data_IF_541775820142
#
_entry.id   IF_541775820142
#
_cell.length_a   1.000
_cell.length_b   1.000
_cell.length_c   1.000
_cell.angle_alpha   90.00
_cell.angle_beta   90.00
_cell.angle_gamma   90.00
#
_symmetry.space_group_name_H-M   'P 1'
#
loop_
_entity.id
_entity.type
_entity.pdbx_description
1 polymer ?
#
# COMPACT_ATOMS: atom_id res chain seq x y z
N UNK A 1 16.08 -24.47 10.87
CA UNK A 1 15.58 -23.44 9.56
C UNK A 1 17.52 -22.49 9.22
N UNK A 2 18.18 -22.24 8.58
CA UNK A 2 19.85 -22.33 9.06
C UNK A 2 19.66 -20.65 8.41
N UNK A 3 19.84 -19.47 9.41
CA UNK A 3 20.22 -18.41 9.05
C UNK A 3 20.79 -17.48 8.36
N UNK A 4 20.71 -17.14 7.09
CA UNK A 4 21.55 -16.39 5.95
C UNK A 4 22.59 -15.50 7.09
N UNK A 5 23.41 -15.60 6.82
CA UNK A 5 24.41 -14.29 6.93
C UNK A 5 24.54 -13.49 5.98
N UNK A 6 24.07 -12.22 6.58
CA UNK A 6 24.22 -10.98 6.28
C UNK A 6 25.29 -9.88 6.20
N UNK A 7 26.15 -9.48 5.00
CA UNK A 7 26.85 -8.64 4.89
C UNK A 7 27.03 -7.51 5.97
N UNK A 8 27.93 -7.31 6.18
CA UNK A 8 27.81 -6.04 7.48
C UNK A 8 27.91 -4.56 6.35
N UNK A 9 26.75 -3.79 6.28
CA UNK A 9 27.17 -2.70 5.14
C UNK A 9 25.53 -2.69 4.34
N UNK A 10 25.79 -1.34 4.11
CA UNK A 10 24.76 -1.48 3.02
C UNK A 10 24.84 -1.69 1.67
N UNK A 11 23.91 -2.10 0.93
CA UNK A 11 24.71 -2.11 -0.54
C UNK A 11 24.50 -1.28 -1.25
N UNK A 12 25.60 -1.06 -2.71
CA UNK A 12 26.20 -0.45 -3.34
C UNK A 12 25.02 0.64 -3.92
N UNK A 13 23.52 -0.41 -4.15
CA UNK A 13 22.79 0.11 -4.95
C UNK A 13 20.94 0.47 -3.93
N UNK A 14 21.35 0.55 -2.57
CA UNK A 14 20.19 1.04 -1.18
C UNK A 14 19.63 1.69 -2.13
N UNK A 15 19.86 2.80 -2.27
CA UNK A 15 18.74 4.21 -2.92
C UNK A 15 18.13 3.42 -4.02
N UNK A 16 18.49 2.85 -4.66
CA UNK A 16 17.50 2.18 -5.95
C UNK A 16 16.69 1.48 -5.26
N UNK A 17 17.26 0.69 -4.29
CA UNK A 17 16.19 -0.47 -4.08
C UNK A 17 15.47 -0.12 -2.86
N UNK A 18 16.06 1.43 -2.08
CA UNK A 18 14.76 1.72 -1.46
C UNK A 18 13.49 3.08 -2.30
N UNK A 19 13.94 3.46 -3.39
CA UNK A 19 12.92 3.77 -4.61
C UNK A 19 12.18 3.18 -4.70
N UNK A 20 12.68 1.72 -5.53
CA UNK A 20 11.67 0.50 -5.89
C UNK A 20 11.00 -0.16 -4.74
N UNK A 21 11.19 0.16 -3.47
CA UNK A 21 10.58 -0.39 -2.52
C UNK A 21 9.37 0.54 -1.92
N UNK A 22 9.85 2.33 -2.10
CA UNK A 22 8.52 2.78 -1.70
C UNK A 22 7.57 2.82 -3.37
N UNK A 23 7.89 2.79 -4.20
CA UNK A 23 7.02 3.14 -5.52
C UNK A 23 5.80 1.59 -5.31
N UNK A 24 6.52 0.21 -5.03
CA UNK A 24 5.97 -0.70 -4.70
C UNK A 24 5.16 -0.71 -3.79
N UNK A 25 5.25 -0.22 -2.55
CA UNK A 25 4.41 0.19 -1.36
C UNK A 25 3.22 1.02 -1.94
N UNK A 26 3.83 2.19 -2.29
CA UNK A 26 2.49 3.55 -2.95
C UNK A 26 1.50 2.56 -3.68
N UNK A 27 1.92 1.45 -4.62
CA UNK A 27 1.23 1.02 -5.46
C UNK A 27 0.19 -0.19 -5.35
N UNK A 28 0.60 -0.85 -3.96
CA UNK A 28 -0.27 -1.73 -3.57
C UNK A 28 -1.33 -1.03 -2.31
N UNK A 29 -1.09 0.17 -2.14
CA UNK A 29 -1.45 0.89 -0.88
C UNK A 29 -2.94 1.13 -1.89
N UNK A 30 -2.39 1.50 -3.10
CA UNK A 30 -3.67 2.28 -3.88
C UNK A 30 -4.43 0.93 -4.75
N UNK A 31 -4.06 -0.04 -4.95
CA UNK A 31 -4.74 -1.17 -5.56
C UNK A 31 -5.90 -1.30 -3.95
N UNK A 32 -5.07 -1.71 -3.07
CA UNK A 32 -6.14 -2.23 -1.96
C UNK A 32 -7.43 -0.99 -1.76
N UNK A 33 -6.49 0.56 -1.47
CA UNK A 33 -7.51 1.42 -1.63
C UNK A 33 -8.68 1.32 -2.94
N UNK A 34 -8.29 1.09 -3.68
CA UNK A 34 -9.15 1.19 -5.14
C UNK A 34 -10.18 -0.57 -4.69
N UNK A 35 -9.66 -1.53 -4.56
CA UNK A 35 -10.65 -2.55 -4.27
C UNK A 35 -11.45 -2.38 -3.19
N UNK A 36 -11.40 -1.90 -2.24
CA UNK A 36 -12.56 -1.35 -1.15
C UNK A 36 -13.36 -0.44 -1.55
N UNK A 37 -12.85 0.67 -2.11
CA UNK A 37 -13.79 1.60 -2.80
C UNK A 37 -14.63 1.20 -3.66
N UNK A 38 -14.51 0.33 -4.44
CA UNK A 38 -15.19 -0.42 -5.72
C UNK A 38 -16.20 -1.50 -5.14
N UNK A 39 -16.00 -2.09 -3.99
CA UNK A 39 -16.60 -2.79 -3.14
C UNK A 39 -18.39 -2.66 -2.56
N UNK A 40 -17.67 -0.80 -2.42
CA UNK A 40 -18.58 0.26 -1.42
C UNK A 40 -19.49 0.40 -2.56
N UNK A 41 -18.83 0.93 -3.84
CA UNK A 41 -19.35 1.26 -5.07
C UNK A 41 -20.30 0.14 -5.63
N UNK A 42 -20.42 -0.77 -5.51
CA UNK A 42 -20.76 -2.09 -6.19
C UNK A 42 -21.78 -2.32 -5.09
N UNK A 43 -22.52 -1.85 -3.55
CA UNK A 43 -23.29 -2.23 -2.99
C UNK A 43 -24.40 -2.29 -3.46
N UNK A 44 -25.34 -3.00 -3.12
CA UNK A 44 -26.67 -3.30 -3.54
C UNK A 44 -27.12 -4.09 -2.09
N UNK A 45 -28.76 -3.44 -2.19
CA UNK A 45 -29.35 -4.31 -0.80
C UNK A 45 -29.15 -3.63 0.54
N UNK A 46 -28.66 -3.66 1.50
CA UNK A 46 -29.00 -2.50 2.98
C UNK A 46 -28.03 -1.64 2.81
N UNK A 47 -28.59 -0.43 3.06
CA UNK A 47 -27.46 0.60 2.83
C UNK A 47 -26.77 1.25 1.72
N UNK A 48 -27.40 0.39 0.55
CA UNK A 48 -27.15 0.87 -0.83
C UNK A 48 -27.39 2.56 -1.21
N UNK A 49 -28.34 3.31 -0.06
CA UNK A 49 -28.60 4.53 0.03
C UNK A 49 -27.45 5.31 0.87
N UNK A 50 -27.01 4.98 1.24
CA UNK A 50 -25.89 5.47 1.73
C UNK A 50 -24.77 5.94 0.62
N UNK A 51 -23.62 7.33 0.79
CA UNK A 51 -22.69 7.18 0.02
C UNK A 51 -21.50 6.40 0.19
N UNK A 52 -21.43 6.04 -0.76
CA UNK A 52 -19.69 4.93 -0.66
C UNK A 52 -18.66 5.31 -0.13
N UNK A 53 -17.91 4.78 0.73
CA UNK A 53 -16.73 5.35 1.56
C UNK A 53 -15.86 5.67 0.45
N UNK A 54 -14.84 6.43 1.00
CA UNK A 54 -13.67 6.43 0.26
C UNK A 54 -12.63 6.53 1.47
N UNK A 55 -10.98 6.27 1.01
CA UNK A 55 -10.05 6.37 2.21
C UNK A 55 -9.34 7.95 1.62
N UNK A 56 -9.38 8.58 3.35
CA UNK A 56 -8.71 10.00 3.61
C UNK A 56 -7.02 9.10 3.61
N UNK A 57 -6.06 10.28 2.63
CA UNK A 57 -5.58 10.05 2.66
C UNK A 57 -4.84 10.96 3.56
N UNK A 58 -4.23 10.68 4.41
CA UNK A 58 -2.94 11.32 5.81
C UNK A 58 -1.44 11.13 5.80
N UNK A 59 -1.17 12.66 4.95
CA UNK A 59 0.64 12.22 4.57
C UNK A 59 0.85 12.36 5.96
N UNK A 60 1.97 11.75 6.03
CA UNK A 60 2.94 12.18 7.20
C UNK A 60 4.43 11.92 7.12
N UNK A 61 5.17 12.85 7.97
CA UNK A 61 6.50 13.70 7.60
C UNK A 61 7.21 12.94 8.70
N UNK A 62 8.71 12.25 8.13
CA UNK A 62 9.19 11.52 8.67
C UNK A 62 10.32 12.58 9.28
#
# INVERSE_FOLDING_TARGET
>A
MQRPEIPAGLPADIEQKKMKARLWFETLRERICAAFEQIEQDLQGPQASWSPGRFERTPWER
#
